data_IF_645461264165
#
_entry.id   IF_645461264165
#
_cell.length_a   1.000
_cell.length_b   1.000
_cell.length_c   1.000
_cell.angle_alpha   90.00
_cell.angle_beta   90.00
_cell.angle_gamma   90.00
#
_symmetry.space_group_name_H-M   'P 1'
#
loop_
_entity.id
_entity.type
_entity.pdbx_description
1 polymer ?
#
# COMPACT_ATOMS: atom_id res chain seq x y z
N UNK A 1 3.42 -17.42 6.60
CA UNK A 1 3.99 -16.20 5.34
C UNK A 1 2.94 -16.12 4.33
N UNK A 2 1.76 -15.43 3.97
CA UNK A 2 0.89 -15.79 3.05
C UNK A 2 1.14 -15.00 1.83
N UNK A 3 2.20 -14.64 1.07
CA UNK A 3 2.81 -14.29 -0.02
C UNK A 3 2.21 -13.16 -0.10
N UNK A 4 2.72 -12.37 -1.67
CA UNK A 4 2.24 -11.46 -1.95
C UNK A 4 0.59 -11.68 -2.56
N UNK A 5 -0.29 -11.31 -1.77
CA UNK A 5 -1.62 -11.15 -2.41
C UNK A 5 -2.48 -10.37 -2.91
N UNK A 6 -2.15 -9.89 -4.17
CA UNK A 6 -2.81 -8.78 -4.58
C UNK A 6 -4.41 -8.88 -4.52
N UNK A 7 -5.16 -7.85 -5.23
CA UNK A 7 -7.05 -7.91 -4.77
C UNK A 7 -7.13 -8.76 -5.90
N UNK A 8 -6.61 -9.21 -7.40
CA UNK A 8 -7.19 -9.95 -8.16
C UNK A 8 -7.42 -11.30 -7.58
N UNK A 9 -6.71 -12.11 -6.15
CA UNK A 9 -6.65 -13.58 -5.72
C UNK A 9 -7.50 -13.53 -4.43
N UNK A 10 -7.66 -12.36 -3.98
CA UNK A 10 -8.78 -12.31 -2.86
C UNK A 10 -9.21 -11.39 -2.32
N UNK A 11 -10.75 -11.22 -1.51
CA UNK A 11 -10.97 -9.71 -1.18
C UNK A 11 -9.62 -9.38 -0.32
N UNK A 12 -10.29 -7.54 0.22
CA UNK A 12 -9.42 -7.12 0.71
C UNK A 12 -9.29 -7.50 2.23
N UNK A 13 -10.98 -7.95 2.74
CA UNK A 13 -11.35 -8.15 3.73
C UNK A 13 -10.58 -9.76 4.13
N UNK A 14 -10.53 -10.71 3.43
CA UNK A 14 -9.79 -12.47 3.40
C UNK A 14 -8.67 -12.20 2.94
N UNK A 15 -7.76 -11.00 2.22
CA UNK A 15 -6.32 -10.86 3.20
C UNK A 15 -6.44 -10.46 4.12
N UNK A 16 -6.70 -9.45 4.76
CA UNK A 16 -6.65 -8.70 5.98
C UNK A 16 -6.85 -9.50 6.93
N UNK A 17 -7.83 -10.94 6.84
CA UNK A 17 -8.00 -11.91 7.41
C UNK A 17 -6.86 -13.06 8.12
N UNK A 18 -6.42 -13.10 6.72
CA UNK A 18 -5.49 -14.18 6.66
C UNK A 18 -4.12 -13.86 7.25
N UNK A 19 -4.28 -12.46 7.19
CA UNK A 19 -2.87 -11.32 7.26
C UNK A 19 -3.19 -11.80 8.90
N UNK A 20 -3.96 -11.42 9.42
CA UNK A 20 -3.58 -11.23 11.11
C UNK A 20 -4.27 -12.50 11.67
N UNK A 21 -4.42 -13.56 10.78
CA UNK A 21 -4.32 -14.65 11.24
C UNK A 21 -2.63 -15.80 11.70
N UNK A 22 -1.53 -15.11 10.12
CA UNK A 22 -0.35 -15.24 9.88
C UNK A 22 0.40 -14.47 11.08
N UNK A 23 0.02 -13.48 11.73
CA UNK A 23 1.13 -12.81 12.78
C UNK A 23 1.64 -13.61 14.31
N UNK A 24 0.83 -14.39 14.42
CA UNK A 24 1.20 -14.76 15.98
C UNK A 24 2.60 -15.88 15.45
N UNK A 25 2.46 -16.19 14.14
CA UNK A 25 3.37 -17.17 13.43
C UNK A 25 4.97 -16.60 13.42
N UNK A 26 4.46 -15.34 12.66
CA UNK A 26 5.36 -14.92 12.50
C UNK A 26 6.32 -13.73 13.53
N UNK A 27 5.56 -13.41 14.55
CA UNK A 27 6.37 -12.71 15.89
C UNK A 27 6.97 -13.40 16.50
N UNK A 28 6.99 -14.94 16.64
CA UNK A 28 7.53 -16.09 17.10
C UNK A 28 8.99 -15.81 16.69
N UNK A 29 9.44 -15.68 15.46
CA UNK A 29 10.81 -15.65 14.36
C UNK A 29 11.12 -14.38 14.92
N UNK A 30 10.69 -13.16 15.58
CA UNK A 30 11.46 -12.35 16.57
C UNK A 30 12.30 -12.67 18.07
N UNK A 31 13.42 -11.42 18.15
CA UNK A 31 13.76 -11.14 19.34
C UNK A 31 12.74 -11.47 20.50
N UNK A 32 12.36 -11.74 21.76
CA UNK A 32 11.69 -12.26 22.68
C UNK A 32 10.74 -10.46 23.57
N UNK A 33 12.35 -9.95 23.39
CA UNK A 33 12.28 -8.47 23.84
C UNK A 33 11.40 -7.84 22.99
N UNK A 34 11.24 -7.65 21.62
CA UNK A 34 10.48 -6.83 20.62
C UNK A 34 9.34 -7.46 19.91
N UNK A 35 9.12 -8.69 20.59
CA UNK A 35 7.74 -9.42 19.90
C UNK A 35 6.46 -8.95 20.04
N UNK A 36 6.18 -8.74 22.01
CA UNK A 36 5.02 -8.09 22.39
C UNK A 36 4.67 -6.82 21.39
N UNK A 37 5.63 -5.78 21.48
CA UNK A 37 5.53 -4.26 21.05
C UNK A 37 5.37 -4.53 19.21
N UNK A 38 6.08 -5.20 18.35
CA UNK A 38 5.89 -5.44 17.50
C UNK A 38 4.45 -6.30 16.51
N UNK A 39 4.06 -7.19 17.63
CA UNK A 39 2.58 -7.49 17.45
C UNK A 39 1.40 -6.54 17.33
N UNK A 40 1.70 -5.44 18.42
CA UNK A 40 1.15 -4.62 18.62
C UNK A 40 0.40 -3.96 17.51
N UNK A 41 1.74 -3.23 17.29
CA UNK A 41 1.96 -2.36 16.56
C UNK A 41 1.49 -2.99 14.78
N UNK A 42 1.59 -3.75 14.37
CA UNK A 42 1.36 -4.59 12.95
C UNK A 42 -0.39 -4.70 13.52
N UNK A 43 -1.05 -5.43 14.46
CA UNK A 43 -2.44 -5.43 14.69
C UNK A 43 -3.03 -4.10 14.49
N UNK A 44 -2.60 -2.55 15.21
CA UNK A 44 -3.40 -1.62 14.83
C UNK A 44 -3.12 -1.00 14.02
N UNK A 45 -1.96 -1.55 13.19
CA UNK A 45 -1.87 -0.82 11.50
C UNK A 45 -3.04 -1.69 10.77
N UNK A 46 -3.35 -3.49 10.64
CA UNK A 46 -3.86 -3.90 9.90
C UNK A 46 -5.67 -3.55 10.72
N UNK A 47 -5.61 -3.02 11.77
CA UNK A 47 -7.31 -2.61 12.05
C UNK A 47 -7.40 -1.47 11.32
N UNK A 48 -6.53 -0.63 11.08
CA UNK A 48 -6.61 0.95 10.49
C UNK A 48 -7.31 1.78 11.52
N UNK A 49 -7.44 1.57 12.81
CA UNK A 49 -8.47 2.43 13.92
C UNK A 49 -7.18 3.80 14.20
N UNK A 50 -6.16 3.68 14.10
CA UNK A 50 -5.21 4.92 14.87
C UNK A 50 -5.13 5.96 13.79
N UNK A 51 -4.70 6.77 14.54
CA UNK A 51 -5.06 7.97 13.03
C UNK A 51 -3.52 7.90 12.87
N UNK A 52 -2.32 7.86 13.18
CA UNK A 52 -1.09 6.73 12.76
C UNK A 52 -0.80 5.78 11.62
N UNK A 53 -1.98 4.57 11.93
CA UNK A 53 -2.19 3.60 11.37
C UNK A 53 -2.48 4.16 9.68
N UNK A 54 -3.30 4.78 9.95
CA UNK A 54 -4.23 5.60 9.16
C UNK A 54 -3.37 6.39 7.87
N UNK A 55 -2.15 7.50 8.40
CA UNK A 55 -1.35 8.04 8.06
C UNK A 55 -1.02 7.09 7.23
N UNK A 56 -0.09 5.94 7.93
CA UNK A 56 0.80 4.61 7.31
C UNK A 56 0.07 4.28 5.89
N UNK A 57 -1.33 3.53 5.98
CA UNK A 57 -2.01 3.29 5.42
C UNK A 57 -1.64 4.54 3.74
N UNK A 58 -2.28 5.53 3.84
CA UNK A 58 -2.10 6.74 3.20
C UNK A 58 -0.97 6.83 2.18
N UNK A 59 0.49 6.89 3.26
CA UNK A 59 1.67 6.64 2.90
C UNK A 59 1.83 5.04 1.76
N UNK A 60 1.53 4.34 2.16
CA UNK A 60 1.48 3.15 1.73
C UNK A 60 1.10 2.94 0.11
N UNK A 61 -0.39 3.24 -0.18
CA UNK A 61 -1.21 3.56 -1.32
C UNK A 61 0.00 4.94 -2.31
N UNK A 62 0.05 5.94 -1.50
CA UNK A 62 1.07 7.20 -1.96
C UNK A 62 1.99 6.02 -2.70
N UNK A 63 3.02 5.68 -2.26
CA UNK A 63 3.95 5.15 -2.53
C UNK A 63 4.23 4.57 -3.77
N UNK A 64 2.87 3.39 -3.43
CA UNK A 64 2.91 2.35 -4.67
C UNK A 64 2.16 2.96 -6.05
N UNK A 65 1.34 4.36 -5.81
CA UNK A 65 1.01 4.59 -7.01
C UNK A 65 1.81 5.87 -7.46
N UNK A 66 3.00 6.33 -7.31
CA UNK A 66 4.51 7.27 -7.26
C UNK A 66 5.16 5.66 -8.35
N UNK A 67 5.66 4.70 -7.60
CA UNK A 67 6.21 3.79 -8.29
C UNK A 67 5.54 3.16 -9.19
N UNK A 68 3.70 3.27 -9.32
CA UNK A 68 2.90 2.99 -10.90
C UNK A 68 3.86 4.06 -11.84
N UNK A 69 3.55 5.09 -11.64
CA UNK A 69 4.11 6.38 -12.33
C UNK A 69 5.21 6.62 -13.21
N UNK A 70 6.20 5.59 -12.06
CA UNK A 70 7.68 5.88 -12.45
C UNK A 70 7.80 4.29 -13.88
N UNK A 71 7.17 3.38 -13.63
CA UNK A 71 7.07 2.23 -14.30
C UNK A 71 6.61 2.46 -15.30
N UNK A 72 5.04 3.17 -15.14
CA UNK A 72 4.23 3.50 -16.57
C UNK A 72 5.48 4.06 -17.63
N UNK A 73 6.29 5.11 -16.79
CA UNK A 73 7.29 6.50 -17.70
C UNK A 73 8.49 4.83 -18.36
N UNK A 74 8.76 4.10 -17.31
CA UNK A 74 10.02 3.32 -17.85
C UNK A 74 9.66 2.23 -19.15
N UNK A 75 8.55 1.86 -18.81
CA UNK A 75 7.43 1.08 -20.40
C UNK A 75 7.24 1.79 -21.30
N UNK A 76 7.19 3.07 -21.07
CA UNK A 76 6.95 3.82 -22.68
C UNK A 76 7.99 4.16 -23.10
N UNK A 77 9.07 4.45 -22.19
CA UNK A 77 10.76 4.54 -22.86
C UNK A 77 10.99 3.36 -23.63
N UNK A 78 10.68 2.32 -23.18
CA UNK A 78 10.84 1.06 -23.99
C UNK A 78 9.99 0.36 -24.40
N UNK A 79 8.87 1.47 -25.59
CA UNK A 79 8.21 0.97 -26.04
C UNK A 79 7.11 0.11 -25.51
N UNK A 80 6.52 -0.01 -25.05
CA UNK A 80 6.09 -0.95 -24.13
C UNK A 80 4.56 -0.41 -23.43
N UNK A 81 3.39 -0.67 -24.20
CA UNK A 81 2.32 -0.28 -22.99
C UNK A 81 1.97 -0.97 -21.83
N UNK A 82 1.76 0.01 -21.16
CA UNK A 82 1.14 -0.56 -19.57
C UNK A 82 0.57 0.40 -18.92
N UNK A 83 -0.28 -0.27 -18.27
CA UNK A 83 -1.33 0.51 -17.76
C UNK A 83 -1.53 0.14 -16.26
N UNK A 84 -1.48 1.04 -15.22
CA UNK A 84 -1.07 0.78 -14.26
C UNK A 84 -2.35 1.74 -12.95
N UNK A 85 -3.31 2.44 -13.70
CA UNK A 85 -4.18 3.13 -13.24
C UNK A 85 -5.18 2.88 -12.08
N UNK A 86 -5.26 1.71 -11.88
CA UNK A 86 -5.55 0.62 -10.43
C UNK A 86 -5.23 1.54 -9.29
N UNK A 87 -3.44 1.40 -9.82
CA UNK A 87 -3.00 1.87 -8.42
C UNK A 87 -2.97 3.20 -8.05
N UNK A 88 -3.62 4.48 -8.64
CA UNK A 88 -3.69 5.70 -8.49
C UNK A 88 -5.60 5.53 -8.40
N UNK A 89 -6.27 4.84 -8.15
CA UNK A 89 -7.71 4.34 -8.00
C UNK A 89 -7.83 4.07 -6.38
N UNK A 90 -6.89 3.07 -6.82
CA UNK A 90 -6.50 2.72 -4.90
C UNK A 90 -6.02 3.58 -4.01
N UNK A 91 -5.02 4.27 -4.11
CA UNK A 91 -4.86 5.34 -3.29
C UNK A 91 -5.83 6.31 -3.13
N UNK A 92 -6.62 6.64 -3.74
CA UNK A 92 -7.52 8.01 -4.24
C UNK A 92 -9.22 7.35 -3.12
N UNK A 93 -9.10 5.86 -2.98
CA UNK A 93 -10.04 5.58 -1.97
C UNK A 93 -9.55 5.55 -0.81
N UNK A 94 -7.93 5.66 -0.57
CA UNK A 94 -7.42 5.37 0.93
C UNK A 94 -6.68 6.97 1.97
N UNK A 95 -6.58 8.18 0.45
CA UNK A 95 -5.82 9.80 0.04
C UNK A 95 -6.94 10.55 1.56
N UNK A 96 -7.46 10.82 2.64
CA UNK A 96 -7.96 11.37 3.22
C UNK A 96 -7.72 12.82 3.32
N UNK A 97 -6.08 12.60 3.87
CA UNK A 97 -5.84 14.07 4.09
C UNK A 97 -5.62 14.82 3.33
N UNK A 98 -4.96 16.42 3.52
CA UNK A 98 -5.37 17.67 2.41
C UNK A 98 -4.22 17.39 1.74
N UNK A 99 -2.70 16.95 2.68
CA UNK A 99 -1.15 16.68 2.06
C UNK A 99 -0.93 15.34 0.55
N UNK A 100 -2.02 14.28 1.24
CA UNK A 100 -1.75 13.40 0.39
C UNK A 100 -2.88 13.42 -0.74
N UNK A 101 -3.86 13.93 -1.08
CA UNK A 101 -4.41 14.74 -1.88
C UNK A 101 -3.61 15.46 -3.25
N UNK A 102 -3.34 16.14 -2.25
CA UNK A 102 -2.44 17.34 -3.16
C UNK A 102 -1.40 16.47 -3.85
N UNK A 103 -0.49 15.90 -3.07
CA UNK A 103 0.41 15.04 -3.49
C UNK A 103 0.46 13.75 -4.51
N UNK A 104 -1.54 13.22 -4.35
CA UNK A 104 -1.75 12.10 -5.94
C UNK A 104 -1.99 12.70 -7.03
N UNK A 105 -2.60 14.51 -6.75
CA UNK A 105 -2.64 14.94 -8.36
C UNK A 105 -1.49 15.54 -8.64
N UNK A 106 -0.45 15.94 -7.73
CA UNK A 106 0.76 15.87 -8.26
C UNK A 106 1.09 14.64 -9.50
N UNK A 107 1.43 13.62 -8.58
CA UNK A 107 1.77 12.33 -9.04
C UNK A 107 0.93 11.99 -10.47
N UNK A 108 -0.19 12.36 -10.61
CA UNK A 108 -1.32 12.42 -11.82
C UNK A 108 -0.80 13.30 -13.12
N UNK A 109 -0.67 14.27 -12.69
CA UNK A 109 -0.15 15.47 -13.64
C UNK A 109 0.93 15.25 -14.20
N UNK A 110 2.29 14.50 -13.44
CA UNK A 110 3.57 14.30 -13.88
C UNK A 110 2.90 12.73 -15.07
N UNK A 111 1.78 11.55 -14.50
CA UNK A 111 1.98 11.04 -15.50
C UNK A 111 1.07 10.82 -16.40
N UNK A 112 0.50 12.50 -16.69
CA UNK A 112 -0.18 13.13 -18.14
C UNK A 112 1.11 13.68 -18.73
N UNK A 113 2.04 14.53 -18.22
CA UNK A 113 2.72 15.13 -19.12
C UNK A 113 3.64 14.65 -19.52
N UNK A 114 3.75 13.44 -20.24
CA UNK A 114 4.77 12.53 -20.81
C UNK A 114 4.23 12.35 -22.05
N UNK A 115 4.66 13.02 -23.48
CA UNK A 115 4.02 12.34 -24.43
C UNK A 115 4.32 11.15 -24.52
#
# INVERSE_FOLDING_TARGET
>A
FTGDLTPMNISFEEKRRREMAALPALAKELPKEIEGEALALIQEYLAAESDEARLVEEADKLDTALQAGSYEAAARAANIQLDLSEFFDNARAVCRGRFSKDLLRAAESRRSCHP
#
